data_IF_316586195453
#
_entry.id   IF_316586195453
#
_cell.length_a   1.000
_cell.length_b   1.000
_cell.length_c   1.000
_cell.angle_alpha   90.00
_cell.angle_beta   90.00
_cell.angle_gamma   90.00
#
_symmetry.space_group_name_H-M   'P 1'
#
loop_
_entity.id
_entity.type
_entity.pdbx_description
1 polymer ?
#
# COMPACT_ATOMS: atom_id res chain seq x y z
N UNK A 1 19.06 6.77 10.16
CA UNK A 1 19.17 5.55 11.54
C UNK A 1 20.67 5.79 11.75
N UNK A 2 21.20 5.45 12.81
CA UNK A 2 21.93 4.99 13.21
C UNK A 2 22.08 3.48 13.10
N UNK A 3 23.71 3.27 12.43
CA UNK A 3 23.85 1.33 11.92
C UNK A 3 25.02 1.21 12.92
N UNK A 4 26.19 2.27 12.89
CA UNK A 4 26.93 1.73 14.98
C UNK A 4 27.26 2.70 15.58
N UNK A 5 27.47 2.21 16.23
CA UNK A 5 28.24 3.07 17.49
C UNK A 5 29.50 2.69 18.09
N UNK A 6 30.32 3.15 18.08
CA UNK A 6 31.44 2.99 18.69
C UNK A 6 32.42 1.34 18.12
N UNK A 7 31.91 1.07 16.98
CA UNK A 7 32.58 -0.09 16.02
C UNK A 7 31.41 -1.18 15.72
N UNK A 8 29.83 -1.27 17.58
CA UNK A 8 29.25 -2.66 17.76
C UNK A 8 27.86 -1.77 16.67
N UNK A 9 27.36 -3.16 15.97
CA UNK A 9 26.09 -2.79 15.67
C UNK A 9 24.90 -2.76 16.09
N UNK A 10 24.43 -1.33 15.76
CA UNK A 10 23.37 -0.82 16.25
C UNK A 10 22.06 -1.93 15.50
N UNK A 11 20.88 -2.36 16.66
CA UNK A 11 20.00 -2.89 15.50
C UNK A 11 18.71 -2.54 16.52
N UNK A 12 17.51 -3.21 16.46
CA UNK A 12 16.58 -2.49 17.23
C UNK A 12 16.62 -2.09 18.62
N UNK A 13 16.87 -3.07 19.22
CA UNK A 13 16.96 -3.63 21.06
C UNK A 13 18.51 -2.56 21.48
N UNK A 14 19.00 -2.28 20.57
CA UNK A 14 20.53 -1.67 21.50
C UNK A 14 20.62 -0.33 21.92
N UNK A 15 19.64 0.34 22.20
CA UNK A 15 19.70 1.10 22.95
C UNK A 15 18.91 1.02 24.28
N UNK A 16 19.31 0.18 25.05
CA UNK A 16 18.18 -0.41 25.96
C UNK A 16 18.47 0.04 27.55
N UNK A 17 19.67 1.30 27.47
CA UNK A 17 19.47 2.51 28.78
C UNK A 17 19.72 3.55 28.34
N UNK A 18 19.25 4.86 29.01
CA UNK A 18 18.96 6.06 28.62
C UNK A 18 20.95 6.71 28.94
N UNK A 19 21.77 5.67 29.10
CA UNK A 19 22.85 6.33 28.85
C UNK A 19 23.46 6.02 27.87
N UNK A 20 23.63 4.80 27.26
CA UNK A 20 23.62 5.04 25.51
C UNK A 20 22.64 5.62 24.45
N UNK A 21 21.81 5.88 24.84
CA UNK A 21 21.20 7.17 24.14
C UNK A 21 21.52 8.14 23.95
N UNK A 22 22.24 8.54 25.18
CA UNK A 22 22.40 9.81 25.27
C UNK A 22 24.06 9.67 25.00
N UNK A 23 24.97 8.59 24.75
CA UNK A 23 26.44 8.90 24.19
C UNK A 23 26.25 9.12 22.89
N UNK A 24 25.22 8.73 22.34
CA UNK A 24 24.89 8.82 20.92
C UNK A 24 24.19 10.02 20.32
N UNK A 25 23.64 10.52 21.31
CA UNK A 25 23.05 11.75 21.26
C UNK A 25 23.84 13.07 21.04
N UNK A 26 25.12 12.39 22.18
CA UNK A 26 26.15 13.77 21.94
C UNK A 26 27.05 13.61 21.10
N UNK A 27 27.56 12.30 20.78
CA UNK A 27 28.09 12.19 19.19
C UNK A 27 27.68 12.73 18.07
N UNK A 28 26.24 12.76 17.82
CA UNK A 28 25.37 13.38 16.72
C UNK A 28 25.40 14.72 16.85
N UNK A 29 25.53 15.17 18.26
CA UNK A 29 25.56 17.15 17.82
C UNK A 29 27.47 17.48 17.96
N UNK A 30 27.82 16.82 18.24
CA UNK A 30 29.49 16.97 18.39
C UNK A 30 30.09 16.79 17.31
N UNK A 31 30.17 16.39 16.33
CA UNK A 31 30.64 15.57 14.91
C UNK A 31 30.34 16.44 14.19
N UNK A 32 31.25 16.62 13.06
CA UNK A 32 30.89 16.97 11.62
C UNK A 32 30.85 15.33 10.88
N UNK A 33 29.88 15.38 9.99
CA UNK A 33 29.01 14.47 9.27
C UNK A 33 29.64 14.29 7.86
N UNK A 34 29.88 13.33 7.44
CA UNK A 34 30.34 13.34 5.56
C UNK A 34 29.31 12.05 4.87
N UNK A 35 28.68 12.42 4.14
CA UNK A 35 28.68 11.00 3.12
C UNK A 35 30.15 10.36 2.45
N UNK A 36 30.40 8.82 3.01
CA UNK A 36 31.37 8.22 2.88
C UNK A 36 31.05 7.27 1.68
N UNK A 37 29.61 6.70 1.13
CA UNK A 37 29.00 6.00 -0.32
C UNK A 37 27.90 6.59 -0.22
N UNK A 38 27.21 6.35 -1.60
CA UNK A 38 26.50 6.31 -2.37
C UNK A 38 25.81 5.32 -3.00
N UNK A 39 25.08 4.38 -2.78
CA UNK A 39 24.67 3.76 -3.56
C UNK A 39 23.37 3.34 -3.75
N UNK A 40 23.57 3.24 -5.25
CA UNK A 40 21.84 3.39 -6.05
C UNK A 40 21.26 2.35 -6.45
N UNK A 41 20.43 2.25 -6.69
CA UNK A 41 19.38 0.95 -7.29
C UNK A 41 17.91 1.15 -7.97
N UNK A 42 17.81 0.82 -8.87
CA UNK A 42 16.24 0.86 -9.08
C UNK A 42 15.47 -0.59 -8.54
N UNK A 43 14.32 0.36 -7.69
CA UNK A 43 13.44 -1.01 -7.05
C UNK A 43 12.34 -1.06 -7.70
N UNK A 44 11.76 -2.44 -8.42
CA UNK A 44 10.41 -2.93 -8.56
C UNK A 44 9.60 -3.11 -7.75
N UNK A 45 8.46 -2.47 -7.82
CA UNK A 45 7.55 -2.94 -6.53
C UNK A 45 6.16 -3.14 -7.35
N UNK A 46 5.91 -4.70 -7.00
CA UNK A 46 4.94 -5.33 -7.42
C UNK A 46 3.63 -4.42 -7.17
N UNK A 47 2.24 -4.90 -7.82
CA UNK A 47 1.50 -4.73 -7.29
C UNK A 47 0.60 -5.20 -6.20
N UNK A 48 0.21 -4.83 -5.14
CA UNK A 48 -0.77 -5.77 -4.02
C UNK A 48 -1.94 -6.09 -4.61
N UNK A 49 -2.33 -7.60 -4.06
CA UNK A 49 -3.05 -8.40 -4.62
C UNK A 49 -4.87 -7.15 -4.32
N UNK A 50 -5.81 -7.72 -5.15
CA UNK A 50 -7.29 -7.14 -4.51
C UNK A 50 -7.73 -7.68 -3.37
N UNK A 51 -8.30 -6.76 -2.08
CA UNK A 51 -8.87 -6.68 -0.92
C UNK A 51 -9.26 -8.14 -0.64
N UNK A 52 -9.14 -8.79 0.11
CA UNK A 52 -10.12 -9.60 1.29
C UNK A 52 -10.19 -8.88 2.31
N UNK A 53 -11.13 -9.38 3.21
CA UNK A 53 -11.66 -9.20 4.69
C UNK A 53 -10.75 -8.65 5.49
N UNK A 54 -9.22 -9.52 5.52
CA UNK A 54 -8.48 -9.26 6.67
C UNK A 54 -7.62 -7.93 5.90
N UNK A 55 -6.86 -8.36 4.81
CA UNK A 55 -6.20 -6.72 3.74
C UNK A 55 -6.82 -5.97 4.05
N UNK A 56 -8.41 -5.60 3.99
CA UNK A 56 -9.05 -4.50 3.59
C UNK A 56 -8.85 -3.92 5.16
N UNK A 57 -9.52 -4.93 6.29
CA UNK A 57 -9.35 -4.41 7.84
C UNK A 57 -7.84 -3.54 8.16
N UNK A 58 -7.01 -4.40 7.95
CA UNK A 58 -5.73 -3.91 7.82
C UNK A 58 -5.29 -2.43 7.32
N UNK A 59 -5.55 -2.53 6.03
CA UNK A 59 -5.31 -1.09 5.13
C UNK A 59 -6.16 0.18 5.31
N UNK A 60 -7.29 0.07 5.71
CA UNK A 60 -8.05 0.90 6.14
C UNK A 60 -7.80 0.79 7.69
N UNK A 61 -7.28 0.44 8.55
CA UNK A 61 -6.70 0.82 10.31
C UNK A 61 -5.34 1.85 9.50
N UNK A 62 -4.48 1.41 9.07
CA UNK A 62 -3.14 1.84 9.20
C UNK A 62 -3.14 2.97 7.86
N UNK A 63 -4.52 3.47 7.29
CA UNK A 63 -4.25 4.31 6.06
C UNK A 63 -5.40 5.42 6.31
N UNK A 64 -6.60 4.79 7.09
CA UNK A 64 -8.13 5.65 7.11
C UNK A 64 -8.21 5.83 8.66
N UNK A 65 -7.02 5.01 9.68
CA UNK A 65 -7.25 5.41 10.90
C UNK A 65 -9.02 4.28 11.82
N UNK A 66 -9.33 3.70 10.71
CA UNK A 66 -10.88 2.76 10.54
C UNK A 66 -10.33 1.63 11.61
N UNK A 67 -11.39 1.49 12.87
CA UNK A 67 -11.93 0.15 13.44
C UNK A 67 -11.91 -1.13 12.41
N UNK A 68 -11.51 -2.31 13.06
CA UNK A 68 -12.41 -3.31 11.91
C UNK A 68 -13.60 -3.67 12.19
N UNK A 69 -14.26 -3.04 13.23
CA UNK A 69 -15.56 -2.88 13.20
C UNK A 69 -16.23 -2.11 12.30
N UNK A 70 -15.44 -0.77 12.63
CA UNK A 70 -16.13 0.37 11.64
C UNK A 70 -15.88 -0.03 9.96
N UNK A 71 -14.76 -0.16 9.59
CA UNK A 71 -14.46 -0.79 8.14
C UNK A 71 -15.67 -1.51 7.71
N UNK A 72 -16.21 -2.97 8.55
CA UNK A 72 -16.98 -3.61 8.06
C UNK A 72 -18.37 -3.17 8.04
N UNK A 73 -18.79 -2.21 9.02
CA UNK A 73 -19.91 -1.55 9.18
C UNK A 73 -20.06 -0.37 7.67
N UNK A 74 -19.04 0.51 7.37
CA UNK A 74 -19.35 0.92 6.34
C UNK A 74 -19.07 0.24 4.35
N UNK A 75 -18.13 -1.31 4.83
CA UNK A 75 -18.19 -1.66 3.55
C UNK A 75 -19.42 -2.33 3.42
N UNK A 76 -20.44 -2.78 4.69
CA UNK A 76 -21.55 -3.97 4.30
C UNK A 76 -22.35 -2.42 3.82
N UNK A 77 -22.56 -1.26 3.70
CA UNK A 77 -23.58 0.13 3.44
C UNK A 77 -22.74 -0.13 1.68
N UNK A 78 -21.94 0.05 1.40
CA UNK A 78 -21.66 -0.27 0.33
C UNK A 78 -21.92 -1.00 -0.54
N UNK A 79 -21.79 -2.83 0.58
CA UNK A 79 -22.57 -3.61 -0.97
C UNK A 79 -23.53 -3.59 -0.59
N UNK A 80 -24.42 -3.49 0.21
CA UNK A 80 -26.08 -3.32 0.74
C UNK A 80 -26.66 -2.29 -0.57
N UNK A 81 -26.02 -0.92 -1.14
CA UNK A 81 -26.10 -0.17 -1.76
C UNK A 81 -26.15 1.49 -1.77
N UNK A 82 -25.77 1.94 -2.29
CA UNK A 82 -25.78 3.40 -2.49
C UNK A 82 -27.04 4.20 -3.49
N UNK A 83 -27.99 5.39 -3.00
CA UNK A 83 -28.79 5.47 -3.69
C UNK A 83 -28.16 6.72 -4.47
N UNK A 84 -28.49 6.36 -5.85
CA UNK A 84 -27.49 7.31 -6.92
C UNK A 84 -28.32 7.52 -8.05
N UNK A 85 -28.50 9.20 -7.98
CA UNK A 85 -29.94 9.26 -9.00
C UNK A 85 -31.29 8.78 -8.77
N UNK A 86 -31.57 8.35 -7.83
CA UNK A 86 -33.05 7.54 -7.76
C UNK A 86 -32.90 5.73 -7.84
N UNK A 87 -31.75 5.36 -8.34
CA UNK A 87 -31.25 3.83 -8.38
C UNK A 87 -30.16 3.38 -6.92
N UNK A 88 -30.58 2.16 -6.74
CA UNK A 88 -30.06 1.94 -5.58
C UNK A 88 -28.81 1.03 -5.98
N UNK A 89 -27.36 1.62 -6.10
CA UNK A 89 -26.45 0.93 -6.90
C UNK A 89 -25.15 0.08 -5.29
N UNK A 90 -25.06 -1.01 -5.74
CA UNK A 90 -24.48 -2.09 -4.62
C UNK A 90 -22.89 -1.49 -5.66
N UNK A 91 -21.98 -1.01 -4.34
CA UNK A 91 -20.54 -0.37 -5.11
C UNK A 91 -19.59 -1.14 -5.52
N UNK A 92 -19.82 -2.13 -4.18
CA UNK A 92 -18.62 -3.07 -4.03
C UNK A 92 -19.11 -5.04 -4.05
N UNK A 93 -18.24 -5.59 -4.46
CA UNK A 93 -18.31 -7.06 -3.99
C UNK A 93 -18.61 -7.65 -2.32
N UNK A 94 -19.48 -8.69 -2.46
CA UNK A 94 -19.30 -9.05 -1.26
C UNK A 94 -18.14 -8.54 -0.51
N UNK A 95 -18.08 -8.40 1.05
CA UNK A 95 -16.92 -7.75 1.79
C UNK A 95 -16.47 -8.86 2.73
N UNK A 96 -17.04 -10.47 3.04
CA UNK A 96 -17.03 -11.20 3.27
C UNK A 96 -16.54 -12.36 2.90
N UNK A 97 -14.91 -11.90 2.27
CA UNK A 97 -14.08 -13.25 1.39
C UNK A 97 -12.70 -13.48 2.37
N UNK A 98 -12.33 -14.67 1.76
CA UNK A 98 -10.85 -15.09 2.05
C UNK A 98 -10.13 -14.90 0.40
N UNK A 99 -11.02 -14.77 -0.35
CA UNK A 99 -10.32 -14.78 -2.28
C UNK A 99 -9.69 -13.22 -2.18
N UNK A 100 -8.57 -13.32 -3.27
CA UNK A 100 -8.03 -12.67 -3.81
C UNK A 100 -8.28 -12.65 -5.15
N UNK A 101 -8.89 -13.13 -5.59
CA UNK A 101 -9.03 -13.76 -6.99
C UNK A 101 -10.09 -12.71 -8.01
N UNK A 102 -10.06 -12.29 -8.85
CA UNK A 102 -10.66 -11.50 -9.64
C UNK A 102 -11.10 -12.57 -10.81
N UNK A 103 -13.06 -12.32 -11.11
CA UNK A 103 -13.12 -13.14 -12.36
C UNK A 103 -12.13 -12.62 -13.69
N UNK A 104 -12.66 -13.37 -14.69
CA UNK A 104 -11.85 -12.84 -15.96
C UNK A 104 -12.36 -11.74 -16.31
N UNK A 105 -13.70 -11.86 -16.53
CA UNK A 105 -14.69 -10.65 -17.25
C UNK A 105 -14.14 -8.94 -16.24
N UNK A 106 -13.75 -9.60 -14.67
CA UNK A 106 -13.59 -8.29 -14.08
C UNK A 106 -12.31 -7.96 -14.22
N UNK A 107 -11.71 -8.41 -14.78
CA UNK A 107 -10.01 -8.21 -15.36
C UNK A 107 -9.70 -7.86 -16.22
N UNK A 108 -10.57 -8.24 -17.36
CA UNK A 108 -10.86 -7.76 -18.72
C UNK A 108 -11.69 -6.03 -18.44
N UNK A 109 -11.95 -5.40 -18.12
CA UNK A 109 -12.63 -4.70 -17.81
C UNK A 109 -12.02 -3.60 -16.99
N UNK A 110 -11.21 -3.92 -16.33
CA UNK A 110 -10.35 -3.56 -15.17
C UNK A 110 -9.18 -3.07 -16.48
N UNK A 111 -8.88 -3.80 -16.95
CA UNK A 111 -7.96 -3.35 -18.49
C UNK A 111 -7.85 -2.66 -19.00
N UNK A 112 -9.05 -2.75 -19.78
CA UNK A 112 -9.86 -1.56 -20.65
C UNK A 112 -9.92 -0.38 -19.89
N UNK A 113 -10.11 -0.32 -18.25
CA UNK A 113 -10.65 1.35 -17.91
C UNK A 113 -9.11 1.47 -17.28
N UNK A 114 -8.09 0.88 -17.32
CA UNK A 114 -6.83 0.93 -17.32
C UNK A 114 -6.29 1.53 -18.70
N UNK A 115 -5.82 1.08 -19.90
CA UNK A 115 -5.27 1.13 -21.51
C UNK A 115 -6.31 2.98 -21.52
N UNK A 116 -7.73 3.06 -21.43
CA UNK A 116 -8.34 4.01 -21.37
C UNK A 116 -7.87 5.08 -20.73
N UNK A 117 -8.04 5.09 -19.15
CA UNK A 117 -7.81 6.63 -18.10
C UNK A 117 -6.50 6.72 -18.30
N UNK A 118 -5.28 5.67 -18.01
CA UNK A 118 -4.10 6.02 -17.96
C UNK A 118 -3.00 5.50 -19.24
N UNK A 119 -3.69 4.76 -20.30
CA UNK A 119 -2.69 4.65 -21.36
C UNK A 119 -1.62 2.97 -21.09
N UNK A 120 -1.88 2.48 -22.45
CA UNK A 120 -0.90 1.30 -22.87
C UNK A 120 -0.11 0.91 -21.54
N UNK A 121 1.21 1.91 -21.58
CA UNK A 121 2.46 1.75 -20.57
C UNK A 121 2.17 1.60 -19.17
N UNK A 122 0.76 1.64 -18.95
CA UNK A 122 0.55 1.01 -17.17
C UNK A 122 -0.11 -0.12 -16.92
N UNK A 123 -0.53 -0.76 -18.05
CA UNK A 123 -0.75 -2.00 -18.52
C UNK A 123 -0.13 -3.14 -18.83
N UNK A 124 0.55 -4.06 -18.01
CA UNK A 124 1.48 -5.28 -18.67
C UNK A 124 0.74 -6.14 -19.34
N UNK A 125 1.55 -7.03 -20.44
CA UNK A 125 1.63 -7.54 -21.23
C UNK A 125 0.22 -8.30 -21.33
N UNK A 126 0.45 -8.99 -19.98
CA UNK A 126 -0.32 -10.86 -19.40
C UNK A 126 -1.10 -10.11 -18.35
N UNK A 127 -2.35 -10.66 -18.28
CA UNK A 127 -3.14 -10.20 -16.75
C UNK A 127 -2.36 -10.62 -15.67
N UNK A 128 -2.41 -10.25 -14.26
CA UNK A 128 -2.08 -10.05 -12.76
C UNK A 128 -3.03 -11.20 -12.71
N UNK A 129 -2.28 -12.41 -12.26
CA UNK A 129 -3.45 -13.39 -11.48
C UNK A 129 -2.45 -13.47 -9.57
N UNK A 130 -3.32 -13.46 -8.97
CA UNK A 130 -3.45 -13.67 -7.70
C UNK A 130 -4.52 -15.04 -7.47
N UNK A 131 -3.30 -15.87 -6.73
CA UNK A 131 -3.84 -17.19 -6.03
C UNK A 131 -3.79 -16.81 -4.89
N UNK A 132 -4.90 -17.89 -4.23
CA UNK A 132 -4.74 -18.16 -2.67
C UNK A 132 -4.11 -19.34 -2.55
N UNK A 133 -2.95 -19.09 -1.30
CA UNK A 133 -2.77 -20.14 -0.76
C UNK A 133 -3.47 -21.23 -0.16
N UNK A 134 -4.52 -21.00 0.42
CA UNK A 134 -5.30 -21.73 1.04
C UNK A 134 -5.69 -23.07 -0.14
N UNK A 135 -5.58 -24.50 -0.22
CA UNK A 135 -6.16 -25.41 -1.17
C UNK A 135 -7.13 -25.89 -0.85
N UNK A 136 -8.18 -25.55 -0.38
CA UNK A 136 -9.59 -25.19 0.18
C UNK A 136 -10.55 -23.93 0.31
N UNK A 137 -10.01 -22.85 -0.46
CA UNK A 137 -10.50 -21.52 -0.99
C UNK A 137 -11.85 -21.98 -1.56
N UNK A 138 -12.79 -22.22 -1.22
CA UNK A 138 -14.23 -22.25 -1.74
C UNK A 138 -14.24 -21.72 -3.21
N UNK A 139 -14.34 -21.82 -4.36
CA UNK A 139 -13.74 -21.03 -5.87
C UNK A 139 -14.77 -20.05 -6.37
N UNK A 140 -15.95 -19.52 -5.11
CA UNK A 140 -17.10 -19.48 -5.37
C UNK A 140 -16.92 -17.77 -5.06
N UNK A 141 -15.97 -17.19 -4.73
CA UNK A 141 -16.18 -15.96 -4.23
C UNK A 141 -14.70 -15.24 -4.52
N UNK A 142 -15.15 -14.02 -4.97
CA UNK A 142 -14.43 -12.72 -5.20
C UNK A 142 -13.50 -12.13 -4.52
N UNK A 143 -12.60 -11.51 -4.51
CA UNK A 143 -12.29 -10.44 -3.78
C UNK A 143 -12.87 -9.31 -3.80
N UNK A 144 -12.83 -8.47 -2.95
CA UNK A 144 -13.36 -6.65 -2.77
C UNK A 144 -13.31 -6.23 -3.40
N UNK A 145 -13.60 -5.47 -4.51
CA UNK A 145 -13.36 -4.74 -5.62
C UNK A 145 -15.04 -4.31 -6.37
N UNK A 146 -14.99 -2.44 -6.79
CA UNK A 146 -16.06 -2.15 -7.12
C UNK A 146 -16.82 -3.05 -8.16
N UNK A 147 -18.18 -3.00 -7.90
CA UNK A 147 -19.02 -3.93 -9.23
C UNK A 147 -18.70 -3.20 -10.60
N UNK A 148 -18.69 -1.97 -10.78
CA UNK A 148 -18.39 -1.08 -11.85
C UNK A 148 -17.26 -0.56 -11.84
N UNK A 149 -15.80 -0.83 -12.48
CA UNK A 149 -14.98 -0.09 -12.29
C UNK A 149 -14.86 1.07 -13.05
N UNK A 150 -15.69 1.50 -13.94
CA UNK A 150 -16.59 2.78 -14.55
C UNK A 150 -17.13 3.95 -13.37
N UNK A 151 -16.96 3.53 -12.38
CA UNK A 151 -17.99 4.37 -11.34
C UNK A 151 -16.28 4.88 -10.68
N UNK A 152 -15.88 5.96 -10.64
CA UNK A 152 -15.08 6.82 -10.20
C UNK A 152 -15.26 7.14 -8.56
N UNK A 153 -14.78 6.91 -7.97
CA UNK A 153 -15.28 7.76 -6.63
C UNK A 153 -15.47 8.93 -6.64
N UNK A 154 -14.46 9.66 -7.39
CA UNK A 154 -14.91 11.39 -7.37
C UNK A 154 -16.59 11.55 -7.84
N UNK A 155 -16.81 11.00 -9.18
CA UNK A 155 -17.81 11.04 -9.91
C UNK A 155 -19.25 10.96 -9.23
N UNK A 156 -18.95 9.72 -7.89
CA UNK A 156 -20.37 9.82 -6.98
C UNK A 156 -20.10 10.44 -5.35
N UNK A 157 -19.19 11.07 -5.33
CA UNK A 157 -18.95 11.74 -3.97
C UNK A 157 -19.97 12.41 -3.12
N UNK A 158 -20.66 13.40 -3.95
CA UNK A 158 -21.77 13.76 -3.63
C UNK A 158 -22.75 12.79 -2.66
N UNK A 159 -22.82 11.47 -3.60
CA UNK A 159 -23.50 10.61 -2.99
C UNK A 159 -23.40 9.36 -1.30
N UNK A 160 -21.95 10.26 -1.36
CA UNK A 160 -21.33 9.28 -0.08
C UNK A 160 -20.79 9.81 1.07
N UNK A 161 -20.95 9.57 2.56
CA UNK A 161 -20.70 10.18 3.18
C UNK A 161 -18.83 9.98 3.59
N UNK A 162 -18.39 10.86 4.00
CA UNK A 162 -17.06 10.65 4.31
C UNK A 162 -16.29 9.39 4.02
N UNK A 163 -16.68 8.85 5.56
CA UNK A 163 -16.29 7.25 5.36
C UNK A 163 -16.47 6.54 4.52
N UNK A 164 -17.89 6.55 3.56
CA UNK A 164 -17.62 5.88 2.96
C UNK A 164 -17.23 5.77 1.23
N UNK A 165 -16.69 7.25 1.40
CA UNK A 165 -16.10 7.54 0.22
C UNK A 165 -14.77 7.09 0.17
N UNK A 166 -14.14 7.60 1.48
CA UNK A 166 -12.68 6.96 1.78
C UNK A 166 -12.04 5.80 1.99
N UNK A 167 -13.39 4.95 2.32
CA UNK A 167 -13.54 3.56 1.81
C UNK A 167 -13.56 2.56 0.50
N UNK A 168 -14.67 2.94 -0.06
CA UNK A 168 -14.89 3.30 -1.76
C UNK A 168 -13.45 3.96 -2.59
N UNK A 169 -12.77 4.65 -2.33
CA UNK A 169 -11.75 4.64 -2.92
C UNK A 169 -10.55 4.06 -2.58
N UNK A 170 -10.55 3.48 -1.35
CA UNK A 170 -9.56 2.80 -1.31
C UNK A 170 -9.21 1.69 -2.01
N UNK A 171 -10.65 0.70 -1.82
CA UNK A 171 -11.20 0.03 -2.75
C UNK A 171 -10.75 -0.24 -4.17
N UNK A 172 -11.31 0.69 -4.67
CA UNK A 172 -11.52 1.63 -6.10
C UNK A 172 -9.76 1.26 -6.64
N UNK A 173 -9.15 1.92 -6.07
CA UNK A 173 -7.41 2.11 -6.34
C UNK A 173 -6.74 0.92 -6.00
N UNK A 174 -6.89 0.17 -5.14
CA UNK A 174 -6.30 -1.31 -4.85
C UNK A 174 -6.56 -2.10 -5.87
N UNK A 175 -8.07 -1.98 -6.80
CA UNK A 175 -7.97 -3.13 -7.48
C UNK A 175 -7.90 -2.42 -8.80
N UNK A 176 -7.61 -1.39 -9.38
CA UNK A 176 -7.21 -1.01 -10.55
C UNK A 176 -5.97 -1.02 -10.51
N UNK A 177 -4.77 -0.72 -9.12
CA UNK A 177 -3.54 -1.06 -9.29
C UNK A 177 -3.05 -2.11 -9.16
N UNK A 178 -4.17 -3.23 -8.83
CA UNK A 178 -3.63 -4.90 -8.70
C UNK A 178 -3.44 -5.25 -10.25
N UNK A 179 -3.80 -4.93 -11.42
CA UNK A 179 -3.47 -5.05 -12.71
C UNK A 179 -2.77 -4.06 -13.21
N UNK A 180 -2.16 -3.08 -12.86
CA UNK A 180 -1.17 -2.03 -13.41
C UNK A 180 0.18 -3.07 -13.43
N UNK A 181 1.08 -1.96 -14.22
CA UNK A 181 2.44 -2.51 -14.15
C UNK A 181 2.82 -2.13 -12.68
N UNK A 182 4.43 -3.19 -12.62
CA UNK A 182 5.15 -2.79 -11.29
C UNK A 182 5.23 -1.05 -11.35
N UNK A 183 5.67 -0.54 -10.28
CA UNK A 183 6.17 0.95 -10.07
C UNK A 183 7.60 0.64 -9.91
N UNK A 184 8.53 1.77 -10.57
CA UNK A 184 9.65 1.44 -10.73
C UNK A 184 10.59 2.88 -9.67
N UNK A 185 11.05 2.62 -8.42
CA UNK A 185 11.43 3.72 -7.63
C UNK A 185 13.26 3.73 -8.00
N UNK A 186 14.06 5.03 -7.88
CA UNK A 186 15.10 5.09 -7.14
C UNK A 186 15.00 4.82 -6.25
N UNK A 187 16.54 4.02 -5.61
CA UNK A 187 16.41 4.12 -4.36
C UNK A 187 18.01 4.54 -4.20
N UNK A 188 18.17 5.71 -3.11
CA UNK A 188 19.56 6.24 -2.79
C UNK A 188 19.95 5.59 -1.21
N UNK A 189 20.63 4.84 -1.56
CA UNK A 189 21.43 4.14 0.49
C UNK A 189 22.97 5.43 0.21
N UNK A 190 22.54 6.11 1.20
CA UNK A 190 23.68 6.88 2.12
C UNK A 190 24.41 6.36 3.22
N UNK A 191 25.47 5.98 3.11
CA UNK A 191 26.38 5.87 4.22
C UNK A 191 26.78 6.75 4.51
N UNK A 192 26.62 7.79 6.11
CA UNK A 192 27.46 8.92 6.51
C UNK A 192 28.37 8.19 7.84
N UNK A 193 29.36 8.56 7.71
CA UNK A 193 30.24 8.67 8.66
C UNK A 193 30.60 10.03 9.30
N UNK A 194 31.36 9.65 10.73
CA UNK A 194 32.09 11.09 11.28
C UNK A 194 33.49 10.77 11.24
N UNK A 195 34.13 12.41 11.12
CA UNK A 195 35.51 11.99 11.35
C UNK A 195 36.41 11.29 12.30
N UNK A 196 35.52 11.29 13.48
CA UNK A 196 36.03 10.25 14.63
C UNK A 196 35.85 8.82 14.33
N UNK A 197 34.91 8.39 13.41
CA UNK A 197 34.26 6.87 13.10
C UNK A 197 33.89 6.30 14.46
N UNK A 198 33.17 6.81 15.38
CA UNK A 198 32.74 6.59 17.05
C UNK A 198 30.91 6.47 16.58
N UNK A 199 30.84 7.09 15.70
CA UNK A 199 29.06 6.71 14.86
C UNK A 199 28.66 6.88 13.42
N UNK A 200 28.31 5.90 12.58
CA UNK A 200 27.93 5.46 11.70
C UNK A 200 26.63 5.42 11.45
N UNK A 201 25.85 6.27 10.65
CA UNK A 201 23.87 6.57 9.47
C UNK A 201 24.29 5.87 8.57
N UNK A 202 22.66 5.56 8.16
CA UNK A 202 22.61 5.22 7.40
C UNK A 202 20.89 6.11 6.76
N UNK A 203 21.18 7.18 5.31
CA UNK A 203 20.06 7.57 5.21
C UNK A 203 19.35 6.90 3.57
N UNK A 204 18.07 6.48 3.46
CA UNK A 204 17.43 5.84 2.15
C UNK A 204 16.43 6.81 1.76
N UNK A 205 16.58 7.57 0.50
CA UNK A 205 16.24 8.28 -0.75
C UNK A 205 15.74 7.57 -1.67
N UNK A 206 14.19 7.60 -1.77
CA UNK A 206 13.42 7.13 -3.10
C UNK A 206 12.70 8.39 -3.96
N UNK A 207 13.01 8.29 -4.91
CA UNK A 207 12.35 8.91 -5.70
C UNK A 207 11.49 7.88 -7.07
N UNK A 208 9.90 7.89 -7.21
CA UNK A 208 9.10 7.38 -8.24
C UNK A 208 9.78 7.65 -9.44
N UNK A 209 10.04 6.46 -10.26
CA UNK A 209 10.47 7.33 -11.92
C UNK A 209 8.95 7.28 -12.49
#
# INVERSE_FOLDING_TARGET
SITSLEGEKVDKLFFRDEALANKAKNYLKSNSFFIRKIDERTISRKPKAPFNTSTLQQTANSQLNFSASQTMTIAQGLYMGIDINKETIALITYMRTDSITLSKDSIDTIRENISKEYGDKYLPDKPIEYKSRKKNAQEAHEAIRPTDISIKPDDIKDFLNEEQFKLYDLIWKRTIASQMTSAETNQSTLQIDCEEKNITLKAILGKLI
#
